data_IF_327487429233
#
_entry.id   IF_327487429233
#
_cell.length_a   1.000
_cell.length_b   1.000
_cell.length_c   1.000
_cell.angle_alpha   90.00
_cell.angle_beta   90.00
_cell.angle_gamma   90.00
#
_symmetry.space_group_name_H-M   'P 1'
#
loop_
_entity.id
_entity.type
_entity.pdbx_description
1 polymer ?
#
# COMPACT_ATOMS: atom_id res chain seq x y z
N UNK A 1 -3.87 6.45 -22.32
CA UNK A 1 -3.08 5.82 -20.76
C UNK A 1 -4.85 4.99 -20.55
N UNK A 2 -5.77 4.19 -21.26
CA UNK A 2 -7.37 3.74 -20.49
C UNK A 2 -6.81 2.50 -18.92
N UNK A 3 -6.97 3.73 -18.01
CA UNK A 3 -7.07 3.18 -16.98
C UNK A 3 -8.55 2.43 -16.46
N UNK A 4 -8.12 1.22 -16.51
CA UNK A 4 -9.84 0.03 -15.88
C UNK A 4 -10.00 0.06 -14.37
N UNK A 5 -10.67 0.49 -13.98
CA UNK A 5 -10.73 0.37 -12.69
C UNK A 5 -11.20 -1.34 -12.08
N UNK A 6 -10.36 -1.98 -11.08
CA UNK A 6 -10.51 -3.60 -10.70
C UNK A 6 -11.69 -3.93 -9.92
N UNK A 7 -11.78 -2.86 -9.02
CA UNK A 7 -12.34 -3.10 -7.88
C UNK A 7 -13.18 -1.58 -6.93
N UNK A 8 -14.24 -0.91 -6.36
CA UNK A 8 -14.23 -0.24 -5.26
C UNK A 8 -14.03 -1.20 -4.23
N UNK A 9 -13.38 0.03 -2.99
CA UNK A 9 -12.79 -1.11 -2.09
C UNK A 9 -12.45 0.26 -0.57
N UNK A 10 -12.18 -0.32 0.49
CA UNK A 10 -11.17 0.27 1.08
C UNK A 10 -9.93 -0.47 1.41
N UNK A 11 -8.77 0.42 1.66
CA UNK A 11 -7.59 0.66 1.75
C UNK A 11 -7.02 0.34 3.27
N UNK A 12 -6.79 -0.49 4.26
CA UNK A 12 -6.49 -1.08 5.19
C UNK A 12 -5.41 -1.35 5.20
N UNK A 13 -4.49 -0.63 6.28
CA UNK A 13 -2.79 -0.85 6.72
C UNK A 13 -2.87 -1.33 8.20
N UNK A 14 -2.45 -2.58 8.52
CA UNK A 14 -2.84 -3.23 9.99
C UNK A 14 -0.95 -3.34 9.82
N UNK A 15 -0.51 -4.11 11.00
CA UNK A 15 0.92 -3.81 11.49
C UNK A 15 1.79 -4.58 10.97
N UNK A 16 0.93 -5.86 10.54
CA UNK A 16 1.85 -6.88 9.18
C UNK A 16 1.62 -7.08 7.78
N UNK A 17 -0.01 -6.36 7.53
CA UNK A 17 -0.22 -6.69 6.40
C UNK A 17 -1.23 -5.36 5.73
N UNK A 18 -0.81 -4.80 4.65
CA UNK A 18 -1.74 -4.00 4.02
C UNK A 18 -2.80 -5.23 3.25
N UNK A 19 -4.27 -4.38 3.36
CA UNK A 19 -5.92 -5.47 2.79
C UNK A 19 -6.78 -4.54 1.85
N UNK A 20 -6.81 -4.52 1.24
CA UNK A 20 -7.77 -4.23 -0.06
C UNK A 20 -9.06 -4.71 0.29
N UNK A 21 -9.93 -4.58 0.73
CA UNK A 21 -11.16 -5.01 1.21
C UNK A 21 -12.41 -4.35 0.12
N UNK A 22 -12.80 -5.35 -0.76
CA UNK A 22 -13.52 -4.94 -1.75
C UNK A 22 -15.02 -4.75 -1.70
N UNK A 23 -15.74 -4.20 -1.67
CA UNK A 23 -17.45 -3.46 -1.49
C UNK A 23 -18.17 -4.10 -2.81
N UNK A 24 -17.51 -4.63 -3.80
CA UNK A 24 -18.34 -5.44 -5.01
C UNK A 24 -18.37 -6.87 -4.52
N UNK A 25 -18.09 -7.64 -3.51
CA UNK A 25 -17.93 -8.53 -3.68
C UNK A 25 -17.15 -9.63 -3.75
N UNK A 26 -15.95 -8.92 -4.28
CA UNK A 26 -14.69 -9.47 -4.67
C UNK A 26 -13.93 -9.85 -3.01
N UNK A 27 -13.27 -10.97 -3.11
CA UNK A 27 -12.55 -11.79 -1.92
C UNK A 27 -11.67 -10.76 -1.37
N UNK A 28 -11.21 -10.41 -0.57
CA UNK A 28 -10.49 -9.63 0.31
C UNK A 28 -8.96 -9.60 -0.18
N UNK A 29 -8.22 -9.05 -0.43
CA UNK A 29 -6.66 -8.98 -0.60
C UNK A 29 -5.83 -9.00 0.60
N UNK A 30 -5.32 -9.53 1.10
CA UNK A 30 -4.37 -9.24 2.18
C UNK A 30 -2.64 -9.47 1.32
N UNK A 31 -1.84 -8.15 1.54
CA UNK A 31 -0.69 -8.47 1.20
C UNK A 31 0.20 -8.23 2.27
N UNK A 32 1.05 -9.40 2.94
CA UNK A 32 1.84 -9.21 4.08
C UNK A 32 2.74 -8.17 3.95
N UNK A 33 3.29 -7.43 4.58
CA UNK A 33 4.11 -6.25 4.54
C UNK A 33 5.84 -6.39 4.27
N UNK A 34 6.22 -8.01 4.59
CA UNK A 34 7.01 -8.60 4.21
C UNK A 34 7.54 -9.11 2.62
N UNK A 35 6.40 -9.18 2.12
CA UNK A 35 6.08 -9.99 0.87
C UNK A 35 5.63 -8.85 -0.01
N UNK A 36 5.91 -7.10 0.65
CA UNK A 36 5.92 -5.88 -0.72
C UNK A 36 7.26 -5.63 -0.32
N UNK A 37 7.89 -5.27 -1.56
CA UNK A 37 9.37 -5.12 -1.90
C UNK A 37 9.58 -3.78 -2.05
N UNK A 38 8.09 -2.71 -2.57
CA UNK A 38 8.34 -1.68 -2.99
C UNK A 38 7.07 -0.91 -2.57
N UNK A 39 7.20 0.08 -2.38
CA UNK A 39 5.80 0.99 -2.13
C UNK A 39 6.26 2.86 -2.17
N UNK A 40 4.94 3.32 -3.74
CA UNK A 40 5.32 4.23 -3.96
C UNK A 40 4.34 4.97 -4.35
N UNK A 41 4.29 6.64 -4.52
CA UNK A 41 3.17 7.58 -4.53
C UNK A 41 3.04 7.85 -5.68
N UNK A 42 2.20 7.57 -6.92
CA UNK A 42 1.98 8.12 -8.00
C UNK A 42 1.36 9.66 -8.02
N UNK A 43 1.16 10.65 -7.77
CA UNK A 43 0.45 11.53 -7.62
C UNK A 43 -0.16 11.82 -6.46
N UNK A 44 -1.33 12.56 -5.90
CA UNK A 44 -1.38 13.04 -4.96
C UNK A 44 -2.62 11.71 -4.34
N UNK A 45 -3.14 10.74 -5.56
CA UNK A 45 -4.52 9.83 -5.26
C UNK A 45 -3.83 8.26 -5.66
N UNK A 46 -2.27 8.43 -5.71
CA UNK A 46 -2.73 6.63 -6.29
C UNK A 46 -1.16 6.19 -5.35
N UNK A 47 -1.24 5.37 -4.74
CA UNK A 47 -0.48 4.26 -3.91
C UNK A 47 -0.28 2.90 -5.11
N UNK A 48 1.02 3.13 -5.48
CA UNK A 48 1.56 1.92 -5.98
C UNK A 48 2.28 1.00 -5.20
N UNK A 49 2.44 -0.20 -5.14
CA UNK A 49 3.23 -0.85 -4.36
C UNK A 49 3.62 -2.83 -5.17
N UNK A 50 4.78 -2.88 -5.47
CA UNK A 50 5.02 -4.40 -6.24
C UNK A 50 5.20 -5.29 -4.95
N UNK A 51 4.66 -6.31 -5.02
CA UNK A 51 4.99 -7.57 -4.50
C UNK A 51 6.53 -8.13 -4.98
N UNK A 52 7.47 -9.26 -4.23
CA UNK A 52 7.81 -10.24 -4.48
C UNK A 52 8.25 -11.20 -5.34
N UNK A 53 6.78 -11.24 -6.17
CA UNK A 53 6.53 -12.08 -7.53
C UNK A 53 6.56 -10.99 -8.29
N UNK A 54 7.18 -10.16 -8.30
CA UNK A 54 6.84 -8.72 -9.54
C UNK A 54 5.45 -8.35 -9.70
N UNK A 55 4.70 -8.63 -8.92
CA UNK A 55 3.02 -8.40 -9.57
C UNK A 55 3.35 -6.62 -8.87
N UNK A 56 2.63 -5.84 -9.77
CA UNK A 56 2.11 -4.45 -9.72
C UNK A 56 0.83 -4.50 -9.35
N UNK A 57 0.78 -3.26 -8.23
CA UNK A 57 -0.92 -3.48 -8.09
C UNK A 57 -0.81 -1.95 -7.51
N UNK A 58 -1.97 -1.36 -8.01
CA UNK A 58 -2.14 0.40 -8.25
C UNK A 58 -3.68 0.66 -7.17
N UNK A 59 -3.70 1.45 -6.48
CA UNK A 59 -4.78 1.74 -5.33
C UNK A 59 -4.96 3.19 -5.94
N UNK A 60 -5.83 3.10 -6.20
CA UNK A 60 -6.77 5.08 -6.60
C UNK A 60 -7.71 5.01 -5.63
N UNK A 61 -6.88 6.70 -4.78
CA UNK A 61 -8.36 7.11 -4.13
C UNK A 61 -9.34 7.93 -4.24
N UNK A 62 -10.28 8.32 -4.59
CA UNK A 62 -11.20 8.95 -4.89
C UNK A 62 -11.52 10.23 -4.74
N UNK A 63 -10.93 10.37 -3.33
CA UNK A 63 -10.56 11.75 -2.89
C UNK A 63 -9.22 12.17 -2.53
N UNK A 64 -8.38 13.44 -2.65
CA UNK A 64 -7.39 14.22 -2.48
C UNK A 64 -7.10 13.60 -0.66
N UNK A 65 -6.86 12.88 -0.81
CA UNK A 65 -6.36 11.94 0.88
C UNK A 65 -5.25 10.71 0.80
N UNK A 66 -4.58 10.62 1.59
CA UNK A 66 -3.09 10.66 1.62
C UNK A 66 -2.46 9.56 1.25
N UNK A 67 -2.06 8.92 -0.04
CA UNK A 67 -1.45 8.10 0.08
C UNK A 67 0.43 7.90 0.28
N UNK A 68 0.72 9.08 0.96
CA UNK A 68 1.87 9.24 1.60
C UNK A 68 2.31 9.23 2.78
N UNK A 69 0.41 9.09 3.42
CA UNK A 69 0.30 8.34 4.78
C UNK A 69 0.66 6.63 4.83
N UNK A 70 0.11 6.40 3.81
CA UNK A 70 0.18 4.35 3.95
C UNK A 70 2.12 4.50 3.35
N UNK A 71 2.13 5.09 2.77
CA UNK A 71 4.02 5.08 2.24
C UNK A 71 4.60 5.09 3.87
N UNK A 72 4.68 6.52 4.36
CA UNK A 72 5.20 6.52 5.59
C UNK A 72 4.85 5.45 6.53
N UNK A 73 3.58 5.10 6.79
CA UNK A 73 3.31 4.21 7.91
C UNK A 73 4.14 2.77 6.90
N UNK A 74 4.22 2.12 6.22
CA UNK A 74 4.43 1.20 5.39
C UNK A 74 6.22 1.04 5.47
N UNK A 75 6.99 2.19 5.31
CA UNK A 75 8.09 1.89 5.42
C UNK A 75 8.48 1.67 7.26
N UNK A 76 7.76 2.68 8.16
CA UNK A 76 7.79 2.51 9.27
C UNK A 76 7.70 1.12 9.95
N UNK A 77 6.63 0.44 9.93
CA UNK A 77 6.37 -0.74 9.87
C UNK A 77 7.26 -2.01 9.33
N UNK A 78 7.72 -1.84 8.03
CA UNK A 78 8.74 -2.44 7.27
C UNK A 78 9.88 -2.84 7.98
N UNK A 79 10.36 -1.73 8.56
CA UNK A 79 11.61 -1.35 9.26
C UNK A 79 11.35 -2.25 10.66
N UNK A 80 10.32 -2.09 11.16
CA UNK A 80 10.14 -3.19 12.60
C UNK A 80 10.13 -4.00 12.07
N UNK A 81 9.36 -4.67 11.09
CA UNK A 81 9.45 -6.00 11.15
C UNK A 81 10.82 -6.71 10.48
N UNK A 82 11.65 -6.50 10.10
CA UNK A 82 12.69 -6.57 9.60
C UNK A 82 13.60 -6.31 10.75
N UNK A 83 13.71 -5.83 12.21
CA UNK A 83 14.84 -6.03 13.09
C UNK A 83 15.25 -4.47 13.02
N UNK A 84 15.35 -3.70 11.96
CA UNK A 84 15.75 -2.62 11.79
C UNK A 84 15.58 -1.30 12.97
N UNK A 85 16.78 -0.79 13.41
CA UNK A 85 16.55 -0.01 14.01
C UNK A 85 16.13 1.34 13.43
N UNK A 86 14.92 2.30 14.31
CA UNK A 86 14.35 3.40 14.03
C UNK A 86 15.35 4.46 13.31
N UNK A 87 15.39 4.11 11.58
CA UNK A 87 16.89 5.17 11.32
C UNK A 87 16.06 5.82 10.68
N UNK A 88 16.06 7.26 10.86
CA UNK A 88 15.81 8.39 9.95
C UNK A 88 14.79 8.39 9.03
N UNK A 89 13.39 9.41 9.28
CA UNK A 89 12.84 10.33 9.12
C UNK A 89 13.62 11.86 9.32
N UNK A 90 14.56 11.96 9.17
CA UNK A 90 15.30 12.89 9.35
C UNK A 90 15.03 13.90 7.98
N UNK A 91 13.96 15.16 8.68
CA UNK A 91 13.02 16.22 7.74
C UNK A 91 14.31 17.51 8.71
#
# INVERSE_FOLDING_TARGET
SRSHVLASGNLQLFRDQLVFDSTDGQPKRAFPLLSISRMIVHGPQTLQFTTRDNQVWEVRSKTVRSAYKYLLVFQLLQQHLKGEPYGFFGI
#
